data_IF_344959576046
#
_entry.id   IF_344959576046
#
_cell.length_a   1.000
_cell.length_b   1.000
_cell.length_c   1.000
_cell.angle_alpha   90.00
_cell.angle_beta   90.00
_cell.angle_gamma   90.00
#
_symmetry.space_group_name_H-M   'P 1'
#
loop_
_entity.id
_entity.type
_entity.pdbx_description
1 polymer ?
#
# COMPACT_ATOMS: atom_id res chain seq x y z
N UNK A 1 -6.78 42.79 45.48
CA UNK A 1 -5.69 43.01 44.70
C UNK A 1 -5.17 41.56 44.21
N UNK A 2 -5.04 41.77 43.07
CA UNK A 2 -4.61 40.89 41.85
C UNK A 2 -3.10 40.72 41.69
N UNK A 3 -2.51 39.74 41.32
CA UNK A 3 -1.95 39.58 40.20
C UNK A 3 -0.85 38.45 40.85
N UNK A 4 -1.10 36.75 40.24
CA UNK A 4 0.34 36.33 40.17
C UNK A 4 -0.25 35.72 38.66
N UNK A 5 0.32 35.93 37.57
CA UNK A 5 0.21 34.61 36.40
C UNK A 5 0.87 33.21 36.41
N UNK A 6 -0.12 32.31 35.65
CA UNK A 6 0.55 31.12 35.38
C UNK A 6 -0.22 30.62 33.98
N UNK A 7 0.33 31.68 32.71
CA UNK A 7 0.00 30.85 32.21
C UNK A 7 0.33 29.38 31.83
N UNK A 8 -1.02 28.26 31.93
CA UNK A 8 -1.01 26.97 31.28
C UNK A 8 -1.84 26.86 30.00
N UNK A 9 -1.18 27.27 29.15
CA UNK A 9 -1.52 27.25 27.53
C UNK A 9 -1.83 25.12 27.53
N UNK A 10 -2.87 25.01 27.82
CA UNK A 10 -3.41 23.47 27.26
C UNK A 10 -2.47 23.26 25.68
N UNK A 11 -1.87 22.86 26.35
CA UNK A 11 -1.20 21.52 24.70
C UNK A 11 -2.20 20.72 24.41
N UNK A 12 -3.20 20.97 23.35
CA UNK A 12 -3.97 19.42 23.48
C UNK A 12 -3.06 17.97 22.52
N UNK A 13 -3.20 17.70 23.77
CA UNK A 13 -2.80 16.27 23.55
C UNK A 13 -3.06 16.01 21.94
N UNK A 14 -2.11 15.80 21.32
CA UNK A 14 -1.87 15.62 19.51
C UNK A 14 -2.07 14.01 19.78
N UNK A 15 -3.12 13.37 19.79
CA UNK A 15 -3.83 11.86 18.68
C UNK A 15 -2.90 12.12 17.27
N UNK A 16 -1.84 11.64 17.42
CA UNK A 16 -1.06 11.75 15.74
C UNK A 16 -1.93 10.13 15.05
N UNK A 17 -2.38 10.19 14.34
CA UNK A 17 -2.83 9.38 13.18
C UNK A 17 -1.65 8.63 12.55
N UNK A 18 -1.35 7.57 11.99
CA UNK A 18 -0.88 6.92 11.27
C UNK A 18 -1.58 6.87 9.79
N UNK A 19 -1.29 7.44 8.39
CA UNK A 19 -2.96 7.06 7.49
C UNK A 19 -1.78 5.97 6.76
N UNK A 20 -2.43 5.29 5.97
CA UNK A 20 -1.32 4.14 5.56
C UNK A 20 -2.30 4.19 4.13
N UNK A 21 -1.93 4.29 2.53
CA UNK A 21 -1.93 3.83 1.55
C UNK A 21 -1.60 2.45 1.28
N UNK A 22 -2.18 1.63 1.08
CA UNK A 22 -2.08 0.27 0.68
C UNK A 22 -2.54 0.01 -0.94
N UNK A 23 -1.64 0.58 -1.54
CA UNK A 23 -1.81 0.21 -2.99
C UNK A 23 -0.71 -1.27 -3.17
N UNK A 24 -0.51 -1.92 -4.24
CA UNK A 24 -0.57 -3.00 -4.79
C UNK A 24 0.68 -3.88 -4.58
N UNK A 25 1.79 -2.77 -4.31
CA UNK A 25 3.05 -3.19 -4.05
C UNK A 25 2.88 -3.40 -1.97
N UNK A 26 2.82 -4.61 -1.66
CA UNK A 26 2.89 -5.46 -0.54
C UNK A 26 4.23 -4.46 -0.22
N UNK A 27 4.72 -3.87 0.55
CA UNK A 27 5.50 -3.67 1.23
C UNK A 27 5.63 -4.80 1.95
N UNK A 28 7.23 -5.34 1.91
CA UNK A 28 7.19 -6.47 2.89
C UNK A 28 6.63 -6.50 4.25
N UNK A 29 6.45 -7.58 5.06
CA UNK A 29 5.62 -7.18 6.51
C UNK A 29 6.44 -7.18 7.29
N UNK A 30 8.04 -6.93 7.05
CA UNK A 30 9.02 -6.33 8.12
C UNK A 30 8.87 -5.36 8.67
N UNK A 31 8.19 -4.20 7.74
CA UNK A 31 8.65 -3.58 8.14
C UNK A 31 7.71 -2.08 8.82
N UNK A 32 6.74 -2.58 9.19
CA UNK A 32 5.60 -2.49 10.10
C UNK A 32 5.98 -2.89 11.43
N UNK A 33 7.27 -2.86 12.08
CA UNK A 33 7.83 -2.91 13.65
C UNK A 33 8.01 -1.84 14.15
N UNK A 34 6.57 -1.77 15.44
CA UNK A 34 6.61 -0.77 16.65
C UNK A 34 7.63 -0.83 17.12
N UNK A 35 8.00 0.52 17.70
CA UNK A 35 8.72 0.94 18.11
C UNK A 35 8.74 1.73 19.32
N UNK A 36 8.09 1.39 20.27
CA UNK A 36 7.95 2.75 21.68
C UNK A 36 7.95 4.00 21.77
N UNK A 37 7.19 4.51 22.63
CA UNK A 37 6.93 5.54 22.98
C UNK A 37 6.06 6.68 22.42
N UNK A 38 5.12 6.41 21.75
CA UNK A 38 3.69 7.03 21.26
C UNK A 38 2.68 6.72 21.90
N UNK A 39 1.36 7.52 21.99
CA UNK A 39 0.23 7.33 22.51
C UNK A 39 -0.13 6.09 21.02
N UNK A 40 -1.45 5.32 21.67
CA UNK A 40 -1.41 4.12 20.55
C UNK A 40 -1.36 4.72 19.23
N UNK A 41 -0.97 5.08 18.35
CA UNK A 41 -0.96 5.35 16.84
C UNK A 41 -2.57 4.69 16.64
N UNK A 42 -3.33 5.39 16.11
CA UNK A 42 -4.40 5.31 15.64
C UNK A 42 -4.17 5.39 14.01
N UNK A 43 -3.73 3.97 13.71
CA UNK A 43 -3.60 3.52 12.63
C UNK A 43 -4.90 3.45 11.21
N UNK A 44 -5.17 4.47 10.65
CA UNK A 44 -6.26 4.39 9.71
C UNK A 44 -5.94 3.63 8.22
N UNK A 45 -6.45 2.77 7.54
CA UNK A 45 -5.99 2.11 6.19
C UNK A 45 -6.96 2.59 5.19
N UNK A 46 -6.61 3.09 3.92
CA UNK A 46 -7.04 3.49 2.75
C UNK A 46 -6.84 3.08 1.76
N UNK A 47 -7.77 2.41 1.30
CA UNK A 47 -7.93 1.58 0.08
C UNK A 47 -8.40 2.01 -1.43
N UNK A 48 -7.79 2.47 -2.25
CA UNK A 48 -8.59 2.83 -4.03
C UNK A 48 -9.67 2.49 -4.53
N UNK A 49 -10.32 3.27 -4.57
CA UNK A 49 -11.96 3.45 -4.94
C UNK A 49 -11.59 2.70 -6.69
N UNK A 50 -12.76 3.44 -7.44
CA UNK A 50 -12.80 3.46 -8.76
C UNK A 50 -11.67 4.34 -9.51
N UNK A 51 -10.84 3.78 -10.99
CA UNK A 51 -9.85 4.06 -11.60
C UNK A 51 -10.65 5.36 -11.83
N UNK A 52 -9.75 6.78 -12.12
CA UNK A 52 -9.99 7.63 -12.82
C UNK A 52 -9.53 7.38 -14.39
N UNK A 53 -10.15 8.63 -15.50
CA UNK A 53 -10.12 8.23 -16.66
C UNK A 53 -8.48 8.40 -16.82
N UNK A 54 -8.33 9.29 -16.24
CA UNK A 54 -6.70 9.62 -16.56
C UNK A 54 -5.69 8.70 -16.59
N UNK A 55 -5.72 7.76 -15.25
CA UNK A 55 -5.12 6.33 -15.43
C UNK A 55 -5.72 5.17 -16.61
N UNK A 56 -6.43 5.86 -16.84
CA UNK A 56 -6.81 4.61 -18.11
C UNK A 56 -5.66 4.19 -19.23
N UNK A 57 -4.91 5.27 -19.74
CA UNK A 57 -3.57 4.67 -20.32
C UNK A 57 -2.24 3.75 -19.60
N UNK A 58 -2.37 4.24 -18.15
CA UNK A 58 -1.53 3.88 -17.18
C UNK A 58 -1.95 2.05 -17.16
N UNK A 59 -3.35 2.07 -16.31
CA UNK A 59 -3.64 0.39 -16.94
C UNK A 59 -3.80 -0.25 -18.17
N UNK A 60 -3.96 0.41 -19.18
CA UNK A 60 -3.85 -0.49 -20.05
C UNK A 60 -2.42 -0.87 -20.00
N UNK A 61 -1.30 -0.33 -19.85
CA UNK A 61 0.08 -0.47 -20.41
C UNK A 61 0.59 -1.69 -18.81
N UNK A 62 -0.24 -1.37 -17.76
CA UNK A 62 -0.25 -2.20 -17.13
C UNK A 62 -0.71 -3.50 -17.11
N UNK A 63 -1.88 -3.84 -18.08
CA UNK A 63 -2.71 -5.27 -18.30
C UNK A 63 -1.72 -6.08 -19.50
N UNK A 64 -1.12 -4.92 -20.21
CA UNK A 64 -0.21 -5.35 -21.45
C UNK A 64 0.90 -5.89 -20.88
N UNK A 65 1.75 -5.53 -19.76
CA UNK A 65 2.48 -6.17 -18.98
C UNK A 65 2.71 -7.34 -18.93
N UNK A 66 1.43 -7.40 -18.07
CA UNK A 66 0.84 -8.44 -17.09
C UNK A 66 0.71 -9.64 -18.21
N UNK A 67 0.00 -9.48 -18.84
CA UNK A 67 -0.21 -10.52 -20.22
C UNK A 67 1.24 -11.08 -20.85
N UNK A 68 2.12 -10.05 -21.08
CA UNK A 68 3.42 -10.64 -21.41
C UNK A 68 3.78 -11.67 -20.36
N UNK A 69 3.96 -11.01 -18.87
CA UNK A 69 4.64 -12.15 -17.95
C UNK A 69 3.94 -12.90 -17.89
N UNK A 70 2.34 -13.38 -18.18
CA UNK A 70 2.01 -14.35 -17.81
C UNK A 70 2.14 -15.07 -19.35
N UNK A 71 2.55 -14.91 -20.17
CA UNK A 71 3.09 -15.94 -21.62
C UNK A 71 4.54 -16.10 -21.04
N UNK A 72 5.09 -15.22 -20.99
CA UNK A 72 7.07 -15.63 -20.27
C UNK A 72 6.57 -16.63 -18.93
N UNK A 73 6.01 -16.92 -17.92
CA UNK A 73 5.53 -17.56 -17.15
C UNK A 73 4.98 -19.02 -17.39
N UNK A 74 4.24 -19.13 -18.29
CA UNK A 74 4.36 -20.46 -18.80
C UNK A 74 5.19 -21.16 -19.63
N UNK A 75 5.91 -19.87 -20.71
CA UNK A 75 6.80 -20.39 -21.52
C UNK A 75 7.90 -21.11 -20.51
N UNK A 76 8.48 -20.63 -19.44
CA UNK A 76 9.20 -20.97 -17.99
C UNK A 76 8.77 -22.17 -17.20
N UNK A 77 7.66 -22.23 -17.40
CA UNK A 77 6.67 -23.52 -16.76
C UNK A 77 7.59 -24.62 -17.85
N UNK A 78 6.73 -24.26 -18.72
CA UNK A 78 6.88 -25.39 -19.77
C UNK A 78 8.11 -25.90 -19.72
N UNK A 79 9.34 -25.44 -20.19
CA UNK A 79 10.35 -25.73 -20.05
C UNK A 79 11.13 -26.02 -18.92
N UNK A 80 10.61 -26.06 -17.74
CA UNK A 80 11.56 -26.64 -16.05
C UNK A 80 10.42 -28.02 -16.22
N UNK A 81 9.31 -27.60 -16.83
CA UNK A 81 8.63 -29.49 -16.95
C UNK A 81 9.26 -30.34 -17.56
N UNK A 82 9.79 -29.84 -19.56
CA UNK A 82 10.73 -30.17 -20.19
C UNK A 82 11.93 -31.22 -19.68
N UNK A 83 12.49 -30.26 -18.58
CA UNK A 83 13.89 -30.27 -18.06
C UNK A 83 13.86 -31.59 -16.97
N UNK A 84 12.89 -31.48 -15.99
CA UNK A 84 12.12 -32.88 -15.15
C UNK A 84 11.91 -33.83 -15.84
N UNK A 85 11.38 -33.85 -17.24
CA UNK A 85 10.75 -34.95 -17.56
C UNK A 85 11.56 -36.04 -18.46
N UNK A 86 12.80 -34.86 -18.84
CA UNK A 86 14.31 -35.18 -19.59
C UNK A 86 15.22 -35.82 -18.60
N UNK A 87 15.01 -35.63 -17.39
CA UNK A 87 16.35 -36.21 -16.39
C UNK A 87 17.72 -34.73 -16.39
N UNK A 88 16.78 -33.84 -17.01
CA UNK A 88 17.84 -32.75 -17.27
C UNK A 88 18.15 -32.31 -15.53
N UNK A 89 19.55 -31.91 -14.90
CA UNK A 89 19.99 -31.08 -13.84
C UNK A 89 18.89 -29.99 -14.06
N UNK A 90 18.09 -29.83 -12.51
CA UNK A 90 17.62 -28.04 -12.49
C UNK A 90 18.49 -27.39 -11.70
N UNK A 91 18.35 -26.07 -12.21
CA UNK A 91 18.96 -24.76 -11.81
C UNK A 91 18.36 -24.43 -10.89
N UNK A 92 18.91 -23.20 -9.89
CA UNK A 92 18.25 -22.60 -9.26
C UNK A 92 17.75 -21.29 -10.16
N UNK A 93 18.02 -20.98 -11.35
CA UNK A 93 17.83 -19.95 -11.89
C UNK A 93 16.30 -20.35 -12.65
N UNK A 94 15.85 -21.22 -13.01
CA UNK A 94 15.00 -21.83 -13.21
C UNK A 94 13.67 -21.46 -12.20
N UNK A 95 13.97 -22.05 -11.07
CA UNK A 95 12.94 -21.30 -9.87
C UNK A 95 12.80 -19.99 -10.03
N UNK A 96 13.79 -18.98 -9.89
CA UNK A 96 14.03 -17.40 -9.95
C UNK A 96 13.20 -16.75 -11.08
N UNK A 97 13.63 -17.48 -12.10
CA UNK A 97 12.92 -17.15 -13.27
C UNK A 97 11.22 -16.89 -13.59
N UNK A 98 10.90 -18.28 -12.88
CA UNK A 98 9.25 -18.62 -12.35
C UNK A 98 8.37 -18.00 -11.98
N UNK A 99 9.47 -18.00 -10.53
CA UNK A 99 9.25 -16.79 -9.19
C UNK A 99 8.82 -15.03 -9.67
N UNK A 100 10.06 -14.96 -10.77
CA UNK A 100 9.71 -13.33 -10.93
C UNK A 100 9.04 -13.71 -12.23
N UNK A 101 8.46 -14.01 -12.66
CA UNK A 101 6.99 -13.29 -13.60
C UNK A 101 5.70 -13.59 -12.82
N UNK A 102 5.90 -15.02 -12.12
CA UNK A 102 4.74 -15.17 -11.36
C UNK A 102 4.19 -13.95 -10.33
N UNK A 103 5.62 -13.22 -9.94
CA UNK A 103 5.18 -12.13 -8.84
C UNK A 103 4.84 -10.66 -9.78
N UNK A 104 5.06 -10.75 -11.01
CA UNK A 104 4.61 -9.47 -12.27
C UNK A 104 2.88 -9.91 -12.62
N UNK A 105 2.68 -10.88 -12.94
CA UNK A 105 1.16 -11.51 -12.86
C UNK A 105 0.34 -11.22 -11.69
N UNK A 106 1.08 -11.23 -10.41
CA UNK A 106 -0.20 -11.10 -9.44
C UNK A 106 -0.93 -9.81 -9.65
N UNK A 107 -2.21 -9.97 -9.33
CA UNK A 107 -3.15 -8.69 -9.24
C UNK A 107 -4.14 -8.72 -7.98
N UNK A 108 -4.05 -7.82 -7.28
CA UNK A 108 -5.37 -7.42 -6.56
C UNK A 108 -6.78 -7.18 -7.39
N UNK A 109 -7.72 -8.18 -7.71
CA UNK A 109 -9.17 -7.71 -8.27
C UNK A 109 -9.57 -7.30 -6.92
N UNK A 110 -11.16 -6.66 -7.56
CA UNK A 110 -12.24 -6.46 -6.68
C UNK A 110 -12.52 -6.89 -5.02
N UNK A 111 -12.86 -8.44 -5.62
CA UNK A 111 -13.32 -9.40 -5.28
C UNK A 111 -12.44 -9.59 -4.19
N UNK A 112 -11.02 -9.71 -3.77
CA UNK A 112 -9.97 -10.04 -3.29
C UNK A 112 -9.92 -9.48 -1.96
N UNK A 113 -9.81 -7.86 -2.77
CA UNK A 113 -9.53 -6.56 -2.32
C UNK A 113 -10.69 -5.78 -1.11
N UNK A 114 -11.79 -6.74 -1.69
CA UNK A 114 -13.21 -6.37 -0.79
C UNK A 114 -13.53 -7.44 0.59
N UNK A 115 -12.74 -9.00 0.05
CA UNK A 115 -12.39 -10.17 1.33
C UNK A 115 -11.54 -9.19 2.20
N UNK A 116 -10.94 -8.56 1.43
CA UNK A 116 -9.49 -8.48 2.57
C UNK A 116 -9.81 -7.02 3.43
N UNK A 117 -10.43 -5.96 3.17
CA UNK A 117 -11.51 -4.90 3.82
C UNK A 117 -12.16 -5.42 5.09
N UNK A 118 -13.01 -6.58 4.19
CA UNK A 118 -13.77 -6.87 5.63
C UNK A 118 -13.14 -7.87 6.63
N UNK A 119 -12.56 -8.34 6.10
CA UNK A 119 -11.16 -9.21 7.64
C UNK A 119 -10.69 -8.36 8.66
N UNK A 120 -10.25 -7.30 7.53
CA UNK A 120 -9.44 -6.27 8.38
C UNK A 120 -10.39 -5.36 9.02
N UNK A 121 -11.58 -5.34 8.89
CA UNK A 121 -12.75 -4.51 9.91
C UNK A 121 -13.09 -5.26 11.05
N UNK A 122 -13.18 -7.04 10.61
CA UNK A 122 -13.07 -7.90 11.41
C UNK A 122 -12.50 -8.29 12.65
N UNK A 123 -11.41 -7.90 12.33
CA UNK A 123 -9.83 -7.57 13.05
C UNK A 123 -10.15 -6.15 13.71
N UNK A 124 -11.30 -5.26 13.68
CA UNK A 124 -11.51 -4.42 14.38
C UNK A 124 -9.90 -3.04 13.93
N UNK A 125 -9.60 -2.89 12.89
CA UNK A 125 -9.05 -1.91 11.87
C UNK A 125 -9.55 -0.55 11.65
N UNK A 126 -9.45 0.22 11.19
CA UNK A 126 -9.60 1.78 10.95
C UNK A 126 -9.86 1.57 9.21
N UNK A 127 -11.20 0.96 8.61
CA UNK A 127 -10.53 1.13 6.88
C UNK A 127 -11.47 2.11 6.44
N UNK A 128 -10.54 2.99 5.06
CA UNK A 128 -11.79 4.19 4.76
C UNK A 128 -11.36 3.41 3.08
N UNK A 129 -12.66 2.79 2.53
CA UNK A 129 -12.91 2.55 1.41
C UNK A 129 -12.63 4.44 0.49
N UNK A 130 -12.06 4.43 -0.23
CA UNK A 130 -11.88 5.78 -1.24
C UNK A 130 -12.65 5.98 -2.64
N UNK A 131 -13.40 6.91 -2.91
CA UNK A 131 -14.58 6.75 -4.21
C UNK A 131 -13.48 6.59 -5.34
N UNK A 132 -12.17 7.14 -5.39
CA UNK A 132 -11.53 7.20 -6.63
C UNK A 132 -9.62 6.68 -6.50
N UNK A 133 -8.85 7.45 -5.74
CA UNK A 133 -7.47 7.29 -5.14
C UNK A 133 -7.43 7.62 -3.77
N UNK A 134 -6.70 6.93 -3.02
CA UNK A 134 -6.76 6.83 -2.06
C UNK A 134 -5.50 7.72 -1.19
N UNK A 135 -5.03 7.90 -2.02
CA UNK A 135 -3.76 9.45 -2.62
C UNK A 135 -4.27 10.89 -2.16
N UNK A 136 -5.46 11.37 -2.96
CA UNK A 136 -6.16 12.20 -2.69
C UNK A 136 -7.30 12.05 -1.84
N UNK A 137 -7.74 10.90 -1.41
CA UNK A 137 -8.72 10.57 0.07
C UNK A 137 -7.44 11.06 1.07
N UNK A 138 -6.39 10.83 1.68
CA UNK A 138 -5.73 11.13 2.18
C UNK A 138 -5.05 12.44 2.41
N UNK A 139 -4.99 13.45 1.05
CA UNK A 139 -4.13 14.22 1.52
C UNK A 139 -5.58 15.57 1.81
N UNK A 140 -6.88 14.93 1.68
CA UNK A 140 -7.97 15.95 2.17
C UNK A 140 -8.46 15.70 3.30
N UNK A 141 -8.07 14.50 4.21
CA UNK A 141 -8.25 13.64 5.66
C UNK A 141 -7.07 14.09 6.48
N UNK A 142 -6.25 14.62 5.88
CA UNK A 142 -4.76 15.26 6.37
C UNK A 142 -4.35 16.25 7.29
N UNK A 143 -4.11 15.97 8.25
CA UNK A 143 -3.95 17.11 9.25
C UNK A 143 -2.72 17.19 9.48
N UNK A 144 -2.09 18.69 10.06
CA UNK A 144 -0.88 18.84 10.76
C UNK A 144 -0.20 18.15 11.86
N UNK A 145 0.51 17.44 11.83
CA UNK A 145 1.11 15.93 12.59
C UNK A 145 0.47 14.54 12.53
N UNK A 146 -0.23 14.58 11.71
CA UNK A 146 -0.26 12.90 11.43
C UNK A 146 0.61 12.79 10.30
N UNK A 147 1.24 10.92 10.33
CA UNK A 147 2.05 10.36 9.58
C UNK A 147 1.44 9.66 8.43
N UNK A 148 1.94 9.91 6.96
CA UNK A 148 1.46 9.26 5.81
C UNK A 148 2.60 8.18 5.91
N UNK A 149 2.20 7.22 4.97
CA UNK A 149 2.90 5.98 5.30
C UNK A 149 2.12 5.72 3.07
N UNK A 150 3.34 5.91 2.58
CA UNK A 150 2.56 5.37 1.22
C UNK A 150 3.83 4.73 0.05
N UNK A 151 4.42 4.04 -0.53
CA UNK A 151 4.94 3.67 -1.69
C UNK A 151 5.25 4.16 -3.06
N UNK A 152 3.78 5.34 -3.12
CA UNK A 152 3.76 6.32 -3.93
C UNK A 152 4.07 7.41 -3.97
N UNK A 153 4.77 8.38 -4.73
CA UNK A 153 5.30 9.73 -4.40
C UNK A 153 4.35 10.56 -4.86
N UNK A 154 3.56 10.60 -5.21
CA UNK A 154 2.19 11.43 -5.93
C UNK A 154 1.43 12.16 -4.73
N UNK A 155 1.80 11.29 -3.78
CA UNK A 155 1.59 12.25 -2.86
C UNK A 155 2.69 13.51 -2.01
N UNK A 156 3.30 13.42 -2.68
CA UNK A 156 4.26 14.70 -2.11
C UNK A 156 4.00 15.67 -3.03
N UNK A 157 3.06 15.79 -3.86
CA UNK A 157 2.27 17.02 -4.49
C UNK A 157 1.64 17.44 -4.05
N UNK A 158 0.66 17.05 -2.83
CA UNK A 158 -0.02 17.64 -2.00
C UNK A 158 0.43 18.45 -1.03
N UNK A 159 -0.39 20.13 -0.72
CA UNK A 159 0.31 20.72 0.41
C UNK A 159 0.23 19.71 1.86
N UNK A 160 -1.13 19.76 1.92
CA UNK A 160 -1.36 18.91 3.33
C UNK A 160 -0.73 18.01 3.50
N UNK A 161 -0.14 17.16 2.81
CA UNK A 161 0.50 16.23 3.07
C UNK A 161 2.11 16.82 3.46
N UNK A 162 2.49 17.53 2.92
CA UNK A 162 3.86 18.32 3.10
C UNK A 162 3.81 19.21 3.85
N UNK A 163 2.74 19.79 4.44
CA UNK A 163 2.44 20.44 5.73
C UNK A 163 2.29 19.31 7.06
N UNK A 164 1.70 18.47 6.78
CA UNK A 164 1.49 17.36 7.85
C UNK A 164 3.37 16.78 8.12
N UNK A 165 4.26 16.75 7.20
CA UNK A 165 5.72 16.25 7.37
C UNK A 165 6.63 17.46 8.18
N UNK A 166 6.25 18.55 8.53
CA UNK A 166 7.09 19.84 8.75
C UNK A 166 6.69 19.53 10.60
#
# INVERSE_FOLDING_TARGET
MSRWMSWAASSPASNTRARIALGRQLMPWSTIVSRSWLPPLISELYFDGASSMEKEATHNEREKAQSKAEKLADEKISKFEARVNNGQRIRKQDFVGIKSQLSKVFRWDKEDRLSFIKYLRSQQWTVKESPFEADVHIANDCVPGDIVISGDSDLIIHPTVMDALQ
#
